data_IF_693880737679
#
_entry.id   IF_693880737679
#
_cell.length_a   1.000
_cell.length_b   1.000
_cell.length_c   1.000
_cell.angle_alpha   90.00
_cell.angle_beta   90.00
_cell.angle_gamma   90.00
#
_symmetry.space_group_name_H-M   'P 1'
#
loop_
_entity.id
_entity.type
_entity.pdbx_description
1 polymer ?
#
# COMPACT_ATOMS: atom_id res chain seq x y z
N UNK A 1 -19.36 -9.54 -25.12
CA UNK A 1 -17.77 -9.96 -24.98
C UNK A 1 -17.49 -8.57 -24.41
N UNK A 2 -17.35 -8.85 -22.85
CA UNK A 2 -16.73 -8.29 -22.44
C UNK A 2 -15.18 -7.75 -22.23
N UNK A 3 -14.65 -6.97 -22.95
CA UNK A 3 -13.08 -6.92 -22.94
C UNK A 3 -12.40 -6.68 -21.32
N UNK A 4 -11.66 -7.80 -20.86
CA UNK A 4 -11.41 -7.61 -19.38
C UNK A 4 -9.60 -7.29 -19.58
N UNK A 5 -9.50 -5.45 -19.81
CA UNK A 5 -8.06 -5.54 -19.68
C UNK A 5 -6.85 -6.38 -18.90
N UNK A 6 -6.00 -6.56 -19.20
CA UNK A 6 -5.16 -7.51 -18.39
C UNK A 6 -4.35 -5.89 -18.15
N UNK A 7 -4.00 -6.60 -16.83
CA UNK A 7 -3.05 -5.28 -15.94
C UNK A 7 -1.29 -4.93 -17.10
N UNK A 8 -1.35 -6.02 -17.57
CA UNK A 8 -0.22 -5.77 -18.33
C UNK A 8 -0.59 -4.53 -19.21
N UNK A 9 -1.30 -4.18 -19.77
CA UNK A 9 -1.68 -2.74 -20.91
C UNK A 9 -2.02 -1.81 -20.19
N UNK A 10 -1.59 -1.22 -19.06
CA UNK A 10 -2.13 -0.08 -18.24
C UNK A 10 -0.31 0.98 -18.21
N UNK A 11 -0.23 2.16 -18.50
CA UNK A 11 0.71 2.76 -18.61
C UNK A 11 0.99 3.18 -16.87
N UNK A 12 2.04 3.01 -16.00
CA UNK A 12 2.45 3.03 -15.11
C UNK A 12 1.23 3.63 -14.03
N UNK A 13 1.33 5.32 -14.44
CA UNK A 13 0.33 6.10 -13.94
C UNK A 13 -0.95 5.87 -13.88
N UNK A 14 -1.49 5.49 -14.65
CA UNK A 14 -2.67 5.09 -14.77
C UNK A 14 -2.97 3.74 -13.95
N UNK A 15 -2.30 2.57 -13.52
CA UNK A 15 -2.25 1.53 -12.81
C UNK A 15 -2.03 1.69 -11.45
N UNK A 16 -1.35 2.71 -10.74
CA UNK A 16 -0.92 3.67 -9.44
C UNK A 16 -2.43 3.81 -9.13
N UNK A 17 -2.82 5.02 -9.99
CA UNK A 17 -4.13 5.59 -9.92
C UNK A 17 -5.46 4.53 -9.81
N UNK A 18 -5.66 3.45 -10.71
CA UNK A 18 -6.94 2.59 -10.70
C UNK A 18 -6.83 1.73 -9.02
N UNK A 19 -5.34 1.41 -9.04
CA UNK A 19 -5.07 0.99 -7.53
C UNK A 19 -5.35 1.42 -6.64
N UNK A 20 -4.71 2.99 -6.38
CA UNK A 20 -5.25 3.58 -5.35
C UNK A 20 -6.67 3.98 -5.70
N UNK A 21 -7.47 4.40 -6.25
CA UNK A 21 -9.20 4.38 -6.53
C UNK A 21 -9.79 3.41 -6.18
N UNK A 22 -9.20 2.12 -5.85
CA UNK A 22 -10.01 1.28 -6.04
C UNK A 22 -9.87 0.57 -3.94
N UNK A 23 -8.44 0.87 -3.52
CA UNK A 23 -8.37 0.97 -2.07
C UNK A 23 -8.88 2.12 -1.60
N UNK A 24 -9.43 3.28 -2.12
CA UNK A 24 -10.03 4.12 -1.44
C UNK A 24 -10.82 4.01 -0.02
N UNK A 25 -10.56 4.24 1.16
CA UNK A 25 -11.23 4.22 2.24
C UNK A 25 -10.86 3.16 3.08
N UNK A 26 -9.98 1.77 2.18
CA UNK A 26 -9.65 1.12 3.42
C UNK A 26 -8.09 1.13 3.31
N UNK A 27 -8.03 1.95 4.51
CA UNK A 27 -6.77 2.80 4.52
C UNK A 27 -5.48 1.37 4.66
N UNK A 28 -5.67 -0.23 4.80
CA UNK A 28 -4.79 -0.93 5.07
C UNK A 28 -4.20 -1.03 3.52
N UNK A 29 -5.19 -1.27 2.29
CA UNK A 29 -4.76 -1.90 1.28
C UNK A 29 -4.37 -0.58 0.66
N UNK A 30 -4.42 0.67 1.22
CA UNK A 30 -4.55 1.87 0.55
C UNK A 30 -2.71 2.21 0.76
N UNK A 31 -2.80 2.43 2.22
CA UNK A 31 -1.02 1.91 2.93
C UNK A 31 -0.32 1.26 1.69
N UNK A 32 -0.87 -0.26 2.04
CA UNK A 32 0.28 -1.04 0.80
C UNK A 32 0.37 -0.97 -0.37
N UNK A 33 -0.41 -0.40 -1.09
CA UNK A 33 -0.09 0.05 -2.68
C UNK A 33 0.89 1.35 -2.34
N UNK A 34 0.79 2.04 -1.69
CA UNK A 34 1.60 3.37 -1.43
C UNK A 34 2.71 2.91 -1.32
N UNK A 35 2.81 1.78 -0.59
CA UNK A 35 4.31 1.29 -0.01
C UNK A 35 4.84 0.95 -1.01
N UNK A 36 4.29 -0.13 -1.97
CA UNK A 36 5.06 -0.35 -2.68
C UNK A 36 5.33 0.09 -4.10
N UNK A 37 4.36 1.89 -4.42
CA UNK A 37 4.36 2.45 -5.07
C UNK A 37 5.81 3.51 -5.10
N UNK A 38 5.29 3.98 -3.59
CA UNK A 38 6.85 4.99 -3.05
C UNK A 38 8.10 3.97 -3.24
N UNK A 39 7.98 2.83 -2.84
CA UNK A 39 9.15 2.16 -3.19
C UNK A 39 10.16 1.35 -4.23
N UNK A 40 8.97 1.21 -5.53
CA UNK A 40 9.54 1.54 -6.92
C UNK A 40 9.85 0.37 -7.57
N UNK A 41 9.88 -0.87 -6.86
CA UNK A 41 10.22 -2.24 -7.45
C UNK A 41 9.20 -3.59 -7.53
N UNK A 42 8.04 -3.43 -6.95
CA UNK A 42 7.24 -4.49 -7.06
C UNK A 42 6.34 -4.51 -8.18
N UNK A 43 5.87 -3.27 -8.27
CA UNK A 43 4.14 -3.16 -9.07
C UNK A 43 4.57 -3.85 -10.45
N UNK A 44 6.00 -3.61 -11.33
CA UNK A 44 5.89 -4.53 -12.82
C UNK A 44 5.80 -6.03 -12.61
N UNK A 45 6.69 -6.60 -11.49
CA UNK A 45 6.80 -8.21 -11.22
C UNK A 45 5.53 -8.51 -11.01
N UNK A 46 4.91 -7.44 -10.02
CA UNK A 46 3.40 -8.45 -9.57
C UNK A 46 1.96 -8.36 -10.99
N UNK A 47 2.19 -7.07 -11.93
CA UNK A 47 1.91 -7.43 -13.03
C UNK A 47 2.45 -8.13 -14.09
N UNK A 48 3.46 -8.44 -14.28
CA UNK A 48 3.91 -9.71 -14.95
C UNK A 48 3.45 -11.18 -14.55
N UNK A 49 3.76 -10.89 -13.01
CA UNK A 49 2.86 -12.17 -12.37
C UNK A 49 1.29 -12.86 -12.48
N UNK A 50 0.74 -11.99 -13.03
CA UNK A 50 -0.96 -11.62 -13.26
C UNK A 50 -0.95 -11.61 -11.68
N UNK A 51 -0.63 -10.87 -10.64
CA UNK A 51 -1.16 -10.62 -9.48
C UNK A 51 -2.02 -9.37 -9.41
N UNK A 52 -2.02 -8.99 -10.53
CA UNK A 52 -2.63 -7.40 -10.56
C UNK A 52 -4.02 -7.49 -11.29
N UNK A 53 -5.29 -7.50 -11.12
CA UNK A 53 -6.56 -7.92 -11.52
C UNK A 53 -6.54 -6.32 -12.03
N UNK A 54 -7.48 -6.49 -13.19
CA UNK A 54 -7.52 -4.91 -13.62
C UNK A 54 -8.84 -4.71 -14.68
N UNK A 55 -10.15 -3.54 -13.94
CA UNK A 55 -11.80 -3.66 -14.41
C UNK A 55 -11.89 -2.67 -15.02
N UNK A 56 -12.01 -2.43 -16.04
CA UNK A 56 -13.01 -1.29 -16.87
C UNK A 56 -14.40 -1.39 -16.39
N UNK A 57 -15.09 -0.10 -15.99
CA UNK A 57 -16.33 0.57 -16.11
C UNK A 57 -16.71 1.73 -15.90
N UNK A 58 -18.22 2.06 -15.63
CA UNK A 58 -18.23 3.32 -16.34
C UNK A 58 -17.58 4.38 -15.66
N UNK A 59 -17.17 4.66 -14.64
CA UNK A 59 -16.73 5.81 -13.81
C UNK A 59 -14.97 5.69 -13.70
N UNK A 60 -14.54 4.87 -14.73
CA UNK A 60 -13.06 4.71 -14.80
C UNK A 60 -12.12 2.85 -14.92
N UNK A 61 -11.09 3.38 -14.18
CA UNK A 61 -10.19 1.94 -14.10
C UNK A 61 -9.78 1.68 -12.90
N UNK A 62 -10.30 0.34 -12.52
CA UNK A 62 -10.12 -0.51 -11.39
C UNK A 62 -9.00 -1.29 -11.17
N UNK A 63 -8.35 -1.57 -10.17
CA UNK A 63 -7.21 -2.40 -10.17
C UNK A 63 -6.74 -2.80 -8.35
N UNK A 64 -6.65 -4.33 -8.25
CA UNK A 64 -6.04 -4.88 -7.02
C UNK A 64 -5.47 -5.76 -7.19
N UNK A 65 -4.69 -6.45 -6.49
CA UNK A 65 -3.18 -6.84 -5.93
C UNK A 65 -4.18 -7.92 -5.18
N UNK A 66 -3.82 -9.69 -6.01
CA UNK A 66 -4.49 -10.38 -4.89
C UNK A 66 -3.11 -11.25 -4.27
N UNK A 67 -3.35 -10.38 -2.87
CA UNK A 67 -2.41 -10.84 -1.95
C UNK A 67 -2.55 -11.76 -1.50
N UNK A 68 -3.73 -12.92 -1.67
CA UNK A 68 -3.67 -14.12 -1.28
C UNK A 68 -2.62 -15.28 -2.33
N UNK A 69 -2.47 -14.91 -3.39
CA UNK A 69 -1.40 -15.55 -4.31
C UNK A 69 0.09 -15.18 -4.21
N UNK A 70 0.39 -14.02 -2.98
CA UNK A 70 1.94 -13.77 -3.47
C UNK A 70 2.90 -14.93 -2.97
N UNK A 71 2.40 -15.73 -1.94
CA UNK A 71 3.67 -16.83 -1.53
C UNK A 71 3.92 -17.60 -2.24
N UNK A 72 2.21 -18.17 -3.33
CA UNK A 72 2.91 -18.98 -4.48
C UNK A 72 3.44 -18.33 -5.66
N UNK A 73 3.20 -17.34 -5.70
CA UNK A 73 4.31 -16.88 -6.85
C UNK A 73 5.81 -16.71 -6.73
N UNK A 74 6.34 -16.35 -5.18
CA UNK A 74 7.64 -16.28 -4.80
C UNK A 74 7.84 -17.51 -4.48
N UNK A 75 7.17 -18.82 -4.63
CA UNK A 75 7.62 -19.55 -4.77
C UNK A 75 8.09 -20.38 -5.92
N UNK A 76 6.92 -20.08 -6.48
CA UNK A 76 7.44 -20.41 -7.91
C UNK A 76 8.48 -19.34 -8.50
N UNK A 77 9.30 -18.76 -8.06
CA UNK A 77 10.38 -17.49 -8.41
C UNK A 77 10.10 -16.77 -9.30
N UNK A 78 8.93 -16.29 -9.32
CA UNK A 78 8.27 -15.44 -10.71
C UNK A 78 8.43 -13.43 -9.82
N UNK A 79 8.33 -13.70 -8.53
CA UNK A 79 9.14 -12.71 -7.87
C UNK A 79 9.99 -12.60 -7.07
N UNK A 80 11.18 -11.38 -8.07
CA UNK A 80 12.50 -11.21 -7.75
C UNK A 80 12.98 -10.25 -6.89
N UNK A 81 13.53 -10.48 -5.92
CA UNK A 81 14.23 -9.36 -5.00
C UNK A 81 15.56 -9.24 -4.35
N UNK A 82 16.09 -8.62 -3.30
CA UNK A 82 17.20 -9.06 -2.70
C UNK A 82 16.20 -8.84 -1.06
N UNK A 83 16.59 -9.32 -0.40
CA UNK A 83 16.36 -9.37 1.61
C UNK A 83 15.56 -8.35 1.68
N UNK A 84 16.17 -7.04 1.72
CA UNK A 84 15.28 -5.95 1.50
C UNK A 84 14.49 -5.69 1.07
N UNK A 85 14.33 -6.13 -0.29
CA UNK A 85 13.03 -5.75 -0.82
C UNK A 85 12.16 -7.02 -0.55
N UNK A 86 12.18 -8.03 -0.74
CA UNK A 86 11.45 -8.88 -0.23
C UNK A 86 11.14 -8.57 1.54
N UNK A 87 11.42 -8.26 2.13
CA UNK A 87 10.85 -7.32 3.81
C UNK A 87 9.87 -6.72 3.31
N UNK A 88 10.36 -5.14 2.42
CA UNK A 88 9.23 -4.47 2.17
C UNK A 88 7.93 -4.90 1.08
N UNK A 89 8.38 -5.83 1.06
CA UNK A 89 6.67 -7.15 -0.26
C UNK A 89 5.87 -7.73 0.74
N UNK A 90 6.72 -8.29 1.88
CA UNK A 90 6.07 -9.18 3.32
C UNK A 90 5.49 -7.82 4.14
N UNK A 91 6.13 -6.77 4.18
CA UNK A 91 5.21 -5.69 5.05
C UNK A 91 4.35 -5.21 4.01
N UNK A 92 4.31 -5.29 2.85
CA UNK A 92 3.22 -4.34 2.38
C UNK A 92 1.88 -5.48 2.64
N UNK A 93 2.05 -6.86 2.28
CA UNK A 93 1.32 -7.85 2.19
C UNK A 93 0.31 -8.41 3.83
N UNK A 94 1.73 -7.99 4.51
CA UNK A 94 1.24 -7.96 6.29
C UNK A 94 0.52 -6.74 6.54
N UNK A 95 0.45 -5.12 6.40
CA UNK A 95 -0.46 -4.42 6.07
C UNK A 95 -1.87 -4.74 5.29
N UNK A 96 -1.85 -5.14 4.23
CA UNK A 96 -3.07 -5.19 3.74
C UNK A 96 -4.42 -6.53 3.91
N UNK A 97 -3.25 -7.86 4.40
CA UNK A 97 -3.75 -8.82 4.19
C UNK A 97 -3.55 -10.12 5.56
N UNK A 98 -2.91 -8.74 6.57
CA UNK A 98 -2.59 -9.50 8.13
C UNK A 98 -2.12 -10.66 7.84
N UNK A 99 -0.87 -10.43 7.17
CA UNK A 99 0.40 -12.08 7.39
C UNK A 99 1.50 -11.33 8.17
N UNK A 100 1.71 -12.70 8.70
CA UNK A 100 2.64 -12.61 9.72
C UNK A 100 3.73 -11.78 9.21
N UNK A 101 4.65 -11.64 9.97
CA UNK A 101 6.00 -10.76 9.99
C UNK A 101 6.45 -10.68 11.27
N UNK A 102 7.96 -11.46 10.98
CA UNK A 102 8.77 -10.77 12.30
C UNK A 102 9.50 -9.73 12.13
N UNK A 103 8.84 -8.79 13.11
CA UNK A 103 9.28 -7.17 13.64
C UNK A 103 10.69 -7.29 13.69
N UNK A 104 11.31 -8.19 14.29
CA UNK A 104 12.63 -8.05 15.14
C UNK A 104 13.45 -8.19 13.41
N UNK A 105 13.28 -8.98 12.75
CA UNK A 105 14.01 -9.54 11.22
C UNK A 105 13.61 -8.51 10.17
N UNK A 106 12.38 -7.88 10.10
CA UNK A 106 12.16 -7.03 9.57
C UNK A 106 12.99 -5.63 9.59
N UNK A 107 12.76 -5.02 11.10
CA UNK A 107 13.34 -3.86 11.35
C UNK A 107 15.19 -3.94 11.40
N UNK A 108 15.78 -5.10 11.36
CA UNK A 108 17.21 -5.58 11.55
C UNK A 108 17.69 -5.60 10.24
N UNK A 109 16.84 -5.38 8.88
CA UNK A 109 17.44 -5.37 7.75
C UNK A 109 16.87 -4.65 7.18
N UNK A 110 15.87 -4.14 7.24
CA UNK A 110 15.60 -2.51 6.42
C UNK A 110 17.02 -1.67 6.43
N UNK A 111 17.10 -0.85 4.84
CA UNK A 111 18.06 0.19 5.12
C UNK A 111 17.18 1.51 5.32
N UNK A 112 17.64 2.65 5.45
CA UNK A 112 16.81 3.90 6.06
C UNK A 112 15.75 4.17 5.07
N UNK A 113 15.63 4.20 4.04
CA UNK A 113 14.75 4.69 3.25
C UNK A 113 13.20 3.77 3.22
N UNK A 114 13.77 2.20 3.24
CA UNK A 114 12.68 1.22 3.25
C UNK A 114 11.76 1.18 4.33
N UNK A 115 12.48 1.69 5.65
CA UNK A 115 12.21 1.69 7.03
C UNK A 115 11.52 3.22 7.47
N UNK A 116 11.99 4.10 7.02
CA UNK A 116 11.05 5.48 6.26
C UNK A 116 10.09 4.84 5.45
N UNK A 117 9.71 4.48 4.80
CA UNK A 117 8.47 4.00 4.05
C UNK A 117 7.53 3.02 4.44
N UNK A 118 8.24 2.41 5.38
CA UNK A 118 7.14 0.88 6.03
C UNK A 118 6.55 1.71 7.42
N UNK A 119 7.19 2.65 8.24
CA UNK A 119 6.67 3.38 9.33
C UNK A 119 5.31 4.54 8.09
N UNK A 120 5.76 4.98 7.06
CA UNK A 120 4.58 5.76 6.84
C UNK A 120 3.35 5.02 6.66
N UNK A 121 3.60 3.65 6.05
CA UNK A 121 2.41 2.67 5.73
C UNK A 121 2.03 2.39 7.07
N UNK A 122 2.54 2.09 7.58
CA UNK A 122 1.82 1.64 8.95
C UNK A 122 0.95 3.03 9.86
N UNK A 123 1.97 3.93 9.82
CA UNK A 123 1.03 5.31 10.13
C UNK A 123 0.19 5.19 9.30
N UNK A 124 -0.03 5.32 8.22
CA UNK A 124 -1.49 5.32 7.14
C UNK A 124 -2.39 4.69 7.54
N UNK A 125 -1.98 3.34 7.67
CA UNK A 125 -3.07 2.45 7.73
C UNK A 125 -4.04 2.53 8.89
N UNK A 126 -3.39 2.86 9.99
CA UNK A 126 -3.33 3.47 11.33
C UNK A 126 -4.71 5.11 11.21
N UNK A 127 -4.66 4.98 10.20
CA UNK A 127 -5.48 6.81 9.46
C UNK A 127 -5.06 7.87 10.14
N UNK A 128 -3.40 7.85 10.72
CA UNK A 128 -2.96 8.93 11.14
C UNK A 128 -2.96 10.16 10.32
N UNK A 129 -3.25 10.06 9.50
CA UNK A 129 -3.46 11.18 8.01
C UNK A 129 -4.86 12.09 8.53
N UNK A 130 -5.69 11.26 9.10
CA UNK A 130 -7.14 11.75 9.39
C UNK A 130 -7.77 12.29 11.07
N UNK A 131 -6.19 11.94 11.54
CA UNK A 131 -6.38 11.99 13.63
C UNK A 131 -6.85 13.66 13.49
N UNK A 132 -7.26 13.68 14.55
CA UNK A 132 -7.98 15.12 14.75
C UNK A 132 -7.88 15.40 15.86
N UNK A 133 -7.24 16.53 16.86
CA UNK A 133 -7.29 17.12 18.00
C UNK A 133 -8.36 16.95 18.62
N UNK A 134 -8.82 16.13 19.78
CA UNK A 134 -9.92 16.83 20.49
C UNK A 134 -10.14 17.40 21.41
N UNK A 135 -10.62 19.32 20.76
CA UNK A 135 -11.05 20.08 21.61
C UNK A 135 -12.67 20.18 22.51
N UNK A 136 -12.88 20.98 23.51
CA UNK A 136 -13.51 21.58 24.53
C UNK A 136 -14.37 22.79 23.96
N UNK A 137 -15.77 22.60 23.93
CA UNK A 137 -16.50 23.92 23.98
C UNK A 137 -16.80 24.24 25.72
N UNK A 138 -16.90 25.38 25.77
CA UNK A 138 -17.46 26.11 26.87
C UNK A 138 -17.74 25.16 28.03
N UNK A 139 -18.90 24.62 27.51
CA UNK A 139 -19.18 23.69 28.60
C UNK A 139 -18.61 22.44 29.19
N UNK A 140 -17.46 21.99 28.72
CA UNK A 140 -16.37 21.07 28.72
C UNK A 140 -17.18 19.57 27.92
N UNK A 141 -17.61 19.68 26.31
CA UNK A 141 -18.30 18.79 25.92
C UNK A 141 -17.22 18.76 24.64
N UNK A 142 -16.60 17.19 24.77
CA UNK A 142 -15.37 17.23 23.42
C UNK A 142 -15.86 17.21 22.20
N UNK A 143 -15.60 17.49 21.68
CA UNK A 143 -16.04 17.61 19.83
C UNK A 143 -14.64 17.62 19.13
N UNK A 144 -14.77 17.12 17.56
CA UNK A 144 -13.91 17.24 17.12
C UNK A 144 -12.86 18.52 16.74
N UNK A 145 -11.76 18.90 17.03
CA UNK A 145 -10.64 19.65 16.37
C UNK A 145 -10.26 19.45 15.52
N UNK A 146 -8.98 20.64 15.16
CA UNK A 146 -8.16 20.94 14.01
C UNK A 146 -7.66 19.39 13.68
N UNK A 147 -7.84 19.24 12.52
CA UNK A 147 -6.72 17.73 11.80
C UNK A 147 -5.47 17.76 11.62
N UNK A 148 -4.96 17.04 12.68
CA UNK A 148 -3.50 17.25 12.62
C UNK A 148 -2.33 16.11 11.80
N UNK A 149 -1.54 17.07 11.70
CA UNK A 149 -0.39 15.80 10.53
C UNK A 149 -0.01 14.49 10.54
N UNK A 150 0.02 13.85 9.93
CA UNK A 150 0.05 12.47 9.96
C UNK A 150 1.37 11.92 10.57
N UNK A 151 1.20 10.66 11.66
CA UNK A 151 2.57 10.58 12.72
C UNK A 151 3.81 10.57 11.85
N UNK A 152 3.66 9.78 10.97
CA UNK A 152 5.07 9.79 10.02
C UNK A 152 4.55 10.38 8.54
N UNK A 153 4.79 10.79 7.83
CA UNK A 153 4.22 11.58 6.54
C UNK A 153 4.81 10.39 5.52
N UNK A 154 4.44 10.27 4.12
CA UNK A 154 5.03 9.67 3.37
C UNK A 154 6.50 11.19 2.77
N UNK A 155 7.66 10.51 2.38
CA UNK A 155 8.30 11.42 1.73
C UNK A 155 7.72 12.13 -0.19
N UNK A 156 8.59 12.72 -0.12
CA UNK A 156 8.59 13.42 -1.38
C UNK A 156 9.04 12.97 -2.42
N UNK A 157 8.25 12.36 -3.34
CA UNK A 157 9.23 11.85 -4.65
C UNK A 157 9.68 12.74 -5.48
N UNK A 158 10.73 12.60 -5.97
CA UNK A 158 12.31 13.42 -6.49
C UNK A 158 11.35 13.50 -8.34
#
# INVERSE_FOLDING_TARGET
MIYQPRGGDLDPVDLENALLRAAFGDYADEAAILLLINFGHWLPQLQAAGLITVVEEAEGMWARIDWPELDAELCAGRLLGSSGELRVLHAAASVADGRPVDLGDLAGGLDRRALVLVLAAIAHAAGSHEHRRVSFDDDGVPYPGEQVPPLVAWPTRE
#
